data_IF_959578885515
#
_entry.id   IF_959578885515
#
_cell.length_a   1.000
_cell.length_b   1.000
_cell.length_c   1.000
_cell.angle_alpha   90.00
_cell.angle_beta   90.00
_cell.angle_gamma   90.00
#
_symmetry.space_group_name_H-M   'P 1'
#
loop_
_entity.id
_entity.type
_entity.pdbx_description
1 polymer ?
#
# COMPACT_ATOMS: atom_id res chain seq x y z
N UNK A 1 3.33 25.28 3.81
CA UNK A 1 1.73 24.67 3.32
C UNK A 1 1.77 23.99 2.33
N UNK A 2 2.52 23.45 1.66
CA UNK A 2 2.46 22.51 0.17
C UNK A 2 1.61 21.92 0.03
N UNK A 3 0.53 21.33 1.15
CA UNK A 3 -0.28 20.87 1.09
C UNK A 3 -1.43 21.41 1.04
N UNK A 4 -1.54 22.59 1.68
CA UNK A 4 -3.11 23.24 1.15
C UNK A 4 -2.94 24.11 -0.47
N UNK A 5 -1.68 23.79 -0.91
CA UNK A 5 -1.28 23.99 -2.21
C UNK A 5 -1.87 23.64 -3.12
N UNK A 6 -1.38 22.02 -2.61
CA UNK A 6 -1.92 21.11 -3.49
C UNK A 6 -3.07 20.49 -3.49
N UNK A 7 -3.59 20.71 -2.02
CA UNK A 7 -5.57 20.51 -2.30
C UNK A 7 -5.88 21.84 -2.64
N UNK A 8 -5.69 23.01 -2.91
CA UNK A 8 -6.19 23.91 -3.63
C UNK A 8 -6.16 23.72 -5.48
N UNK A 9 -4.93 23.45 -6.06
CA UNK A 9 -4.46 23.26 -6.89
C UNK A 9 -5.90 21.24 -7.77
N UNK A 10 -5.46 20.33 -6.55
CA UNK A 10 -6.19 19.51 -6.25
C UNK A 10 -8.06 19.68 -6.54
N UNK A 11 -8.50 20.35 -5.75
CA UNK A 11 -10.17 21.32 -6.22
C UNK A 11 -10.16 21.50 -7.81
N UNK A 12 -8.96 21.91 -8.13
CA UNK A 12 -8.98 22.74 -9.18
C UNK A 12 -9.75 21.99 -10.36
N UNK A 13 -9.15 20.58 -10.06
CA UNK A 13 -9.22 19.34 -11.07
C UNK A 13 -10.20 18.53 -11.08
N UNK A 14 -10.45 17.90 -12.25
CA UNK A 14 -11.57 17.39 -12.54
C UNK A 14 -11.85 16.04 -11.56
N UNK A 15 -12.80 15.25 -11.33
CA UNK A 15 -12.70 14.05 -10.72
C UNK A 15 -12.03 12.74 -10.77
N UNK A 16 -12.29 12.97 -12.03
CA UNK A 16 -11.50 12.11 -12.76
C UNK A 16 -10.18 11.68 -12.59
N UNK A 17 -9.16 13.07 -12.10
CA UNK A 17 -7.89 12.91 -11.94
C UNK A 17 -7.40 12.77 -10.26
N UNK A 18 -8.30 12.79 -9.56
CA UNK A 18 -8.65 12.09 -8.30
C UNK A 18 -8.93 10.53 -8.40
N UNK A 19 -9.21 10.16 -8.96
CA UNK A 19 -9.68 8.66 -9.44
C UNK A 19 -8.43 8.14 -9.75
N UNK A 20 -8.17 8.41 -10.87
CA UNK A 20 -6.83 7.72 -11.20
C UNK A 20 -5.52 8.13 -10.28
N UNK A 21 -5.50 9.04 -9.91
CA UNK A 21 -4.16 9.23 -8.28
C UNK A 21 -4.80 7.94 -7.41
N UNK A 22 -5.54 8.03 -6.73
CA UNK A 22 -6.33 6.47 -6.11
C UNK A 22 -5.97 5.69 -6.56
N UNK A 23 -6.57 4.98 -7.79
CA UNK A 23 -6.31 3.93 -8.41
C UNK A 23 -4.49 3.40 -8.24
N UNK A 24 -3.44 4.43 -9.13
CA UNK A 24 -2.38 4.49 -8.89
C UNK A 24 -1.70 4.17 -7.52
N UNK A 25 -1.96 4.92 -6.36
CA UNK A 25 -2.03 4.18 -5.27
C UNK A 25 -2.39 2.63 -4.65
N UNK A 26 -3.55 2.50 -4.51
CA UNK A 26 -4.14 1.10 -4.58
C UNK A 26 -3.24 0.10 -5.38
N UNK A 27 -2.52 0.35 -6.67
CA UNK A 27 -1.25 -0.46 -7.30
C UNK A 27 -0.13 -0.37 -6.57
N UNK A 28 0.10 0.17 -5.90
CA UNK A 28 1.28 0.29 -5.47
C UNK A 28 1.46 -0.38 -3.77
N UNK A 29 0.08 0.15 -3.25
CA UNK A 29 0.10 -0.68 -1.66
C UNK A 29 0.00 -2.15 -2.42
N UNK A 30 -0.92 -2.77 -3.49
CA UNK A 30 -0.95 -3.91 -3.57
C UNK A 30 0.67 -4.73 -3.99
N UNK A 31 1.47 -3.92 -4.54
CA UNK A 31 2.70 -4.26 -5.29
C UNK A 31 3.80 -4.63 -3.59
N UNK A 32 3.28 -4.45 -2.48
CA UNK A 32 3.97 -4.26 -1.33
C UNK A 32 3.31 -4.89 -0.39
N UNK A 33 1.95 -5.74 -0.95
CA UNK A 33 1.53 -6.75 0.32
C UNK A 33 2.16 -7.76 0.23
N UNK A 34 2.34 -8.71 1.35
CA UNK A 34 2.74 -10.30 1.21
C UNK A 34 1.95 -11.29 1.39
N UNK A 35 1.83 -11.83 0.37
CA UNK A 35 1.22 -12.93 -0.09
C UNK A 35 -0.19 -13.65 1.07
N UNK A 36 -1.10 -13.98 0.65
CA UNK A 36 -1.74 -14.06 1.13
C UNK A 36 -2.81 -12.93 2.32
N UNK A 37 -2.39 -11.34 1.51
CA UNK A 37 -2.90 -10.47 2.35
C UNK A 37 -4.47 -10.63 2.19
N UNK A 38 -5.07 -10.33 1.42
CA UNK A 38 -6.54 -10.88 2.12
C UNK A 38 -7.36 -11.30 2.79
N UNK A 39 -6.83 -12.51 3.20
CA UNK A 39 -7.03 -13.34 3.76
C UNK A 39 -6.93 -12.88 5.40
N UNK A 40 -5.45 -12.02 5.23
CA UNK A 40 -4.76 -11.48 6.56
C UNK A 40 -5.87 -10.21 6.77
N UNK A 41 -5.75 -9.49 5.81
CA UNK A 41 -6.75 -8.17 6.27
C UNK A 41 -7.84 -8.55 6.99
N UNK A 42 -8.87 -9.82 5.40
CA UNK A 42 -10.34 -9.60 6.16
C UNK A 42 -10.44 -10.41 7.58
N UNK A 43 -9.21 -10.93 8.34
CA UNK A 43 -9.78 -11.34 9.12
C UNK A 43 -9.03 -10.34 10.36
N UNK A 44 -8.09 -9.82 10.34
CA UNK A 44 -8.20 -8.23 11.09
C UNK A 44 -9.02 -7.56 11.65
N UNK A 45 -9.86 -7.09 10.01
CA UNK A 45 -10.83 -6.19 9.98
C UNK A 45 -12.26 -7.04 10.41
N UNK A 46 -12.64 -8.17 9.95
CA UNK A 46 -13.68 -8.93 10.47
C UNK A 46 -14.61 -8.60 9.45
N UNK A 47 -14.48 -8.90 7.95
CA UNK A 47 -14.95 -8.87 6.77
C UNK A 47 -14.66 -10.03 6.24
N UNK A 48 -15.47 -9.91 4.81
CA UNK A 48 -15.08 -11.47 4.14
C UNK A 48 -13.61 -10.88 3.02
N UNK A 49 -13.42 -12.10 2.74
CA UNK A 49 -12.00 -12.02 1.50
C UNK A 49 -12.27 -11.15 0.61
N UNK A 50 -13.69 -11.30 0.16
CA UNK A 50 -14.36 -10.81 -0.83
C UNK A 50 -14.43 -9.32 -1.24
N UNK A 51 -14.88 -8.89 -0.27
CA UNK A 51 -14.74 -7.53 0.33
C UNK A 51 -13.65 -6.81 0.21
N UNK A 52 -12.27 -7.81 1.04
CA UNK A 52 -10.80 -7.18 0.53
C UNK A 52 -11.21 -6.92 -0.72
N UNK A 53 -10.69 -7.85 -1.52
CA UNK A 53 -11.06 -8.13 -2.51
C UNK A 53 -11.41 -7.17 -3.42
N UNK A 54 -12.36 -6.87 -3.66
CA UNK A 54 -13.18 -5.65 -4.03
C UNK A 54 -12.85 -4.08 -3.80
N UNK A 55 -12.56 -3.92 -2.62
CA UNK A 55 -12.24 -3.02 -1.90
C UNK A 55 -10.51 -2.52 -2.84
N UNK A 56 -9.87 -3.11 -2.34
CA UNK A 56 -8.62 -3.09 -2.97
C UNK A 56 -8.08 -2.76 -4.69
N UNK A 57 -9.08 -3.69 -5.30
CA UNK A 57 -9.69 -3.67 -6.73
C UNK A 57 -10.29 -2.70 -7.29
N UNK A 58 -10.31 -1.46 -6.33
CA UNK A 58 -11.68 -0.92 -6.75
C UNK A 58 -12.95 -0.58 -7.43
N UNK A 59 -13.57 -1.74 -6.83
CA UNK A 59 -14.55 -2.30 -7.47
C UNK A 59 -15.91 -1.70 -7.13
N UNK A 60 -16.83 -1.54 -8.05
CA UNK A 60 -18.18 -0.49 -7.68
C UNK A 60 -18.58 -0.95 -6.82
N UNK A 61 -18.63 -1.91 -6.49
CA UNK A 61 -19.83 -2.64 -5.12
C UNK A 61 -19.05 -2.40 -4.11
N UNK A 62 -17.68 -1.75 -3.91
CA UNK A 62 -16.94 -1.76 -2.64
C UNK A 62 -17.13 0.24 -2.31
N UNK A 63 -17.66 1.10 -3.20
CA UNK A 63 -17.90 2.11 -2.76
C UNK A 63 -18.43 2.41 -1.38
N UNK A 64 -19.70 1.64 -1.71
CA UNK A 64 -20.78 1.84 -0.14
C UNK A 64 -19.99 0.87 0.85
N UNK A 65 -18.88 -0.28 1.04
CA UNK A 65 -18.43 -0.78 2.00
C UNK A 65 -18.03 -0.09 3.54
N UNK A 66 -18.85 -0.50 4.56
CA UNK A 66 -18.28 0.12 5.65
C UNK A 66 -17.05 -0.07 5.66
N UNK A 67 -16.13 -1.41 5.49
CA UNK A 67 -15.29 -0.98 5.57
C UNK A 67 -13.64 -0.95 4.90
N UNK A 68 -14.40 -0.11 4.04
CA UNK A 68 -13.35 0.40 3.15
C UNK A 68 -12.27 1.22 3.90
N UNK A 69 -12.58 2.16 5.02
CA UNK A 69 -11.50 2.88 5.63
C UNK A 69 -10.83 1.74 6.43
N UNK A 70 -10.91 0.35 7.20
CA UNK A 70 -10.68 0.05 7.86
C UNK A 70 -9.70 -0.92 6.57
N UNK A 71 -10.15 -1.65 5.71
CA UNK A 71 -9.30 -2.38 5.32
C UNK A 71 -8.02 -1.58 4.29
N UNK A 72 -8.35 -0.21 3.93
CA UNK A 72 -7.03 0.06 3.28
C UNK A 72 -6.20 0.71 4.25
N UNK A 73 -6.68 1.08 5.35
CA UNK A 73 -5.56 1.32 6.55
C UNK A 73 -4.69 0.45 6.82
N UNK A 74 -5.25 -1.01 7.08
CA UNK A 74 -4.59 -2.17 7.39
C UNK A 74 -3.22 -2.52 6.11
N UNK A 75 -4.32 -2.76 4.92
CA UNK A 75 -3.83 -2.55 3.67
C UNK A 75 -1.85 -1.46 4.00
N UNK A 76 -2.69 -0.56 3.29
CA UNK A 76 -1.04 0.65 3.99
C UNK A 76 -0.34 0.04 5.07
N UNK A 77 -0.65 -0.22 6.07
CA UNK A 77 0.29 -0.84 7.37
C UNK A 77 0.68 -1.90 7.07
N UNK A 78 0.39 -2.74 6.45
CA UNK A 78 1.10 -4.03 5.87
C UNK A 78 2.25 -3.77 4.71
N UNK A 79 1.61 -3.22 3.90
CA UNK A 79 2.86 -2.33 2.65
C UNK A 79 3.63 -2.02 3.48
N UNK A 80 3.43 -0.76 4.51
CA UNK A 80 4.74 -0.20 5.08
C UNK A 80 5.61 -1.53 5.55
N UNK A 81 5.21 -2.38 6.38
CA UNK A 81 5.75 -3.32 7.48
C UNK A 81 6.83 -4.50 6.03
N UNK A 82 5.91 -4.44 4.67
CA UNK A 82 6.31 -5.28 4.18
C UNK A 82 7.72 -4.53 3.34
N UNK A 83 7.49 -3.52 3.02
CA UNK A 83 8.74 -2.63 2.77
C UNK A 83 9.95 -2.08 3.23
N UNK A 84 9.79 -1.85 4.72
CA UNK A 84 10.79 -1.79 5.62
C UNK A 84 11.54 -3.07 5.54
N UNK A 85 10.43 -4.31 5.90
CA UNK A 85 11.05 -5.67 5.84
C UNK A 85 12.70 -5.81 4.74
N UNK A 86 11.88 -5.36 3.15
CA UNK A 86 12.64 -5.76 2.36
C UNK A 86 13.57 -4.93 2.58
N UNK A 87 13.61 -3.52 2.66
CA UNK A 87 14.99 -2.45 2.84
C UNK A 87 15.87 -2.98 3.98
N UNK A 88 15.52 -3.58 5.14
CA UNK A 88 16.71 -4.11 5.95
C UNK A 88 17.22 -5.56 5.50
N UNK A 89 16.30 -6.49 4.81
CA UNK A 89 16.90 -7.29 4.10
C UNK A 89 18.12 -6.77 2.75
N UNK A 90 17.95 -5.84 1.84
CA UNK A 90 18.44 -5.33 1.23
C UNK A 90 19.61 -4.56 1.77
N UNK A 91 19.46 -3.71 2.72
CA UNK A 91 20.81 -3.60 3.74
C UNK A 91 21.61 -4.43 4.16
N UNK A 92 21.54 -5.13 4.62
CA UNK A 92 22.21 -6.16 5.43
C UNK A 92 22.97 -7.12 3.95
N UNK A 93 21.97 -7.42 3.23
CA UNK A 93 22.85 -8.07 2.57
C UNK A 93 23.99 -7.21 1.64
N UNK A 94 23.74 -5.82 1.25
CA UNK A 94 24.68 -4.75 1.16
C UNK A 94 25.77 -4.98 1.92
N UNK A 95 25.66 -4.78 3.35
CA UNK A 95 26.70 -4.82 4.11
C UNK A 95 27.34 -6.45 4.33
N UNK A 96 26.76 -6.77 3.77
CA UNK A 96 27.64 -8.30 3.81
C UNK A 96 28.06 -8.79 2.85
N UNK A 97 27.63 -8.21 1.73
CA UNK A 97 28.48 -8.18 0.49
C UNK A 97 30.41 -7.13 0.66
N UNK A 98 30.14 -6.08 1.40
CA UNK A 98 31.21 -5.08 1.62
C UNK A 98 32.12 -5.74 2.62
N UNK A 99 31.36 -6.42 3.62
CA UNK A 99 32.26 -7.32 3.92
C UNK A 99 33.16 -8.38 3.38
N UNK A 100 32.13 -8.78 2.50
CA UNK A 100 33.24 -9.96 2.14
C UNK A 100 34.09 -9.33 1.17
N UNK A 101 33.72 -8.35 0.47
CA UNK A 101 35.15 -6.76 -0.17
C UNK A 101 35.93 -7.18 0.48
N UNK A 102 35.66 -6.51 1.68
CA UNK A 102 36.58 -5.98 2.19
C UNK A 102 37.57 -7.13 2.72
N UNK A 103 37.07 -7.99 2.82
CA UNK A 103 38.00 -9.36 3.17
C UNK A 103 38.86 -10.10 2.81
N UNK A 104 38.52 -9.90 1.26
CA UNK A 104 39.36 -10.36 -0.14
C UNK A 104 40.35 -9.35 -0.36
N UNK A 105 40.27 -8.17 0.24
CA UNK A 105 41.49 -7.52 -0.28
C UNK A 105 42.08 -7.62 0.90
#
# INVERSE_FOLDING_TARGET
MLSLAGLAAFQGTNYYNIIMYMENQLETIKANLPYGYEKQIAKEVGCSQGTVHNILNNKPASARSTYKAEVLNVAVRMANESLEATKGVSRAAAELETLHHGTAS
#
